data_IF_301911678449
#
_entry.id   IF_301911678449
#
_cell.length_a   1.000
_cell.length_b   1.000
_cell.length_c   1.000
_cell.angle_alpha   90.00
_cell.angle_beta   90.00
_cell.angle_gamma   90.00
#
_symmetry.space_group_name_H-M   'P 1'
#
loop_
_entity.id
_entity.type
_entity.pdbx_description
1 polymer ?
2 polymer ?
3 polymer ?
4 non-polymer ?
5 non-polymer ?
6 water ?
#
loop_
_entity_poly.entity_id
_entity_poly.type
_entity_poly.pdbx_seq_one_letter_code
_entity_poly.pdbx_strand_id
2 'polydeoxyribonucleotide' '(DC)(DA)(DA)(DT)(DC)(DG)(DT)(DA)(DG)(DG)(DA)(DG)(DA)(DC)(DC)(DT)(DT)(DT)(DG)(DG)(DT)(DC)(DT)(DC)(DC)(DC)(DT)(DG)(DC)(DA)(DG)(DA)(DT)' ?
3 'polydeoxyribonucleotide' '(DA)(DT)(DC)(DT)(DG)(DC)(DA)(DG)(DG)(DG)(DT)(DC)(DT)(DG)(DG)(DT)(DT)(DT)(DC)(DC)(DA)(DG)(DA)(DC)(DC)(DT)(DA)(DC)(DG)(DA)(DT)(DT)(DG)' ?
#
# COMPACT_ATOMS: atom_id res chain seq x y z
N UNK A 12 6.91 -10.63 24.55
CA UNK A 12 5.59 -11.20 24.32
C UNK A 12 4.63 -10.27 23.61
N UNK A 13 5.15 -9.49 22.67
CA UNK A 13 4.36 -8.58 21.86
C UNK A 13 4.11 -9.18 20.49
N UNK A 14 2.85 -9.27 20.09
CA UNK A 14 2.47 -9.67 18.74
C UNK A 14 1.34 -8.77 18.23
N UNK A 15 1.38 -8.46 16.94
CA UNK A 15 0.36 -7.67 16.25
C UNK A 15 -0.33 -8.57 15.22
N UNK A 16 -1.64 -8.45 15.10
CA UNK A 16 -2.35 -9.15 14.05
C UNK A 16 -3.21 -8.21 13.24
N UNK A 17 -3.13 -8.29 11.90
CA UNK A 17 -3.88 -7.39 11.02
C UNK A 17 -4.74 -8.18 10.02
N UNK A 18 -6.04 -7.92 10.03
CA UNK A 18 -6.89 -8.22 8.89
C UNK A 18 -7.05 -6.95 8.06
N UNK A 19 -6.42 -6.85 6.89
CA UNK A 19 -6.23 -5.53 6.23
C UNK A 19 -7.44 -5.02 5.45
N UNK A 20 -8.46 -5.84 5.27
CA UNK A 20 -9.65 -5.47 4.51
C UNK A 20 -10.33 -4.21 5.05
N UNK A 21 -11.40 -3.77 4.38
CA UNK A 21 -12.10 -2.58 4.84
C UNK A 21 -12.83 -2.84 6.16
N UNK A 22 -13.43 -4.01 6.31
CA UNK A 22 -14.12 -4.33 7.54
C UNK A 22 -13.21 -5.01 8.56
N UNK A 23 -11.89 -4.92 8.35
CA UNK A 23 -10.91 -5.61 9.17
C UNK A 23 -10.50 -4.81 10.39
N UNK A 24 -9.34 -5.16 10.95
CA UNK A 24 -8.94 -4.64 12.26
C UNK A 24 -7.48 -4.94 12.49
N UNK A 25 -6.93 -4.30 13.52
CA UNK A 25 -5.58 -4.56 13.96
C UNK A 25 -5.63 -4.92 15.44
N UNK A 26 -5.01 -6.02 15.81
CA UNK A 26 -4.99 -6.43 17.20
C UNK A 26 -3.57 -6.37 17.70
N UNK A 27 -3.42 -6.05 18.99
CA UNK A 27 -2.12 -5.95 19.64
C UNK A 27 -2.19 -6.76 20.94
N UNK A 28 -1.26 -7.69 21.12
CA UNK A 28 -1.19 -8.54 22.32
C UNK A 28 0.05 -8.16 23.11
N UNK A 29 -0.15 -7.84 24.38
CA UNK A 29 0.92 -7.47 25.29
C UNK A 29 1.43 -8.69 26.03
N UNK A 30 2.64 -8.60 26.58
CA UNK A 30 3.17 -9.69 27.42
C UNK A 30 2.29 -10.03 28.61
N UNK A 31 1.57 -9.08 29.20
CA UNK A 31 0.82 -9.38 30.43
C UNK A 31 -0.54 -10.01 30.17
N UNK A 32 -0.81 -10.45 28.94
CA UNK A 32 -2.09 -11.03 28.58
C UNK A 32 -3.08 -10.05 28.01
N UNK A 33 -2.90 -8.75 28.26
CA UNK A 33 -3.89 -7.80 27.78
C UNK A 33 -3.83 -7.69 26.26
N UNK A 34 -4.96 -7.27 25.69
CA UNK A 34 -5.06 -7.12 24.26
C UNK A 34 -5.84 -5.86 23.93
N UNK A 35 -5.58 -5.33 22.74
CA UNK A 35 -6.37 -4.28 22.14
C UNK A 35 -6.70 -4.69 20.72
N UNK A 36 -7.86 -4.24 20.24
CA UNK A 36 -8.24 -4.42 18.86
C UNK A 36 -8.96 -3.17 18.40
N UNK A 37 -8.59 -2.68 17.22
CA UNK A 37 -9.12 -1.43 16.67
C UNK A 37 -9.69 -1.70 15.29
N UNK A 38 -10.88 -1.19 15.02
CA UNK A 38 -11.44 -1.26 13.68
C UNK A 38 -10.55 -0.47 12.71
N UNK A 39 -10.37 -1.01 11.51
CA UNK A 39 -9.54 -0.33 10.51
C UNK A 39 -10.13 1.05 10.19
N UNK A 40 -9.36 2.13 10.28
CA UNK A 40 -9.93 3.44 9.92
C UNK A 40 -10.16 3.51 8.43
N UNK A 41 -11.31 4.06 8.04
CA UNK A 41 -11.60 4.25 6.64
C UNK A 41 -12.26 5.59 6.41
N UNK A 42 -12.33 5.97 5.13
CA UNK A 42 -12.98 7.20 4.69
C UNK A 42 -13.89 6.86 3.52
N UNK A 43 -14.81 7.79 3.24
CA UNK A 43 -15.65 7.72 2.06
C UNK A 43 -15.02 8.57 0.97
N UNK A 44 -14.83 8.01 -0.21
CA UNK A 44 -14.21 8.78 -1.28
C UNK A 44 -15.03 8.63 -2.56
N UNK A 45 -14.87 9.61 -3.42
CA UNK A 45 -15.59 9.65 -4.68
C UNK A 45 -14.79 8.88 -5.69
N UNK A 46 -15.43 7.93 -6.35
CA UNK A 46 -14.82 7.16 -7.43
C UNK A 46 -15.86 7.02 -8.53
N UNK A 47 -15.51 7.40 -9.75
CA UNK A 47 -16.44 7.33 -10.88
C UNK A 47 -17.82 7.80 -10.44
N UNK A 48 -17.87 8.98 -9.82
CA UNK A 48 -19.11 9.61 -9.39
C UNK A 48 -19.94 8.75 -8.42
N UNK A 49 -19.32 7.83 -7.67
CA UNK A 49 -20.00 7.19 -6.55
C UNK A 49 -19.07 7.20 -5.35
N UNK A 50 -19.62 6.88 -4.19
CA UNK A 50 -18.85 6.86 -2.95
C UNK A 50 -18.37 5.43 -2.73
N UNK A 51 -17.09 5.30 -2.36
CA UNK A 51 -16.49 4.02 -1.99
C UNK A 51 -15.72 4.19 -0.69
N UNK A 52 -15.62 3.11 0.09
CA UNK A 52 -14.84 3.13 1.31
C UNK A 52 -13.39 2.84 0.98
N UNK A 53 -12.48 3.51 1.68
CA UNK A 53 -11.07 3.27 1.47
C UNK A 53 -10.39 3.43 2.80
N UNK A 54 -9.36 2.62 3.04
CA UNK A 54 -8.62 2.75 4.28
C UNK A 54 -8.04 4.15 4.37
N UNK A 55 -8.06 4.69 5.59
CA UNK A 55 -7.61 6.04 5.89
C UNK A 55 -6.13 5.97 6.24
N UNK A 56 -5.29 6.30 5.26
CA UNK A 56 -3.85 6.15 5.40
C UNK A 56 -3.31 6.91 6.62
N UNK A 57 -3.58 8.22 6.71
CA UNK A 57 -3.02 8.99 7.82
C UNK A 57 -3.47 8.45 9.18
N UNK A 58 -4.72 7.99 9.30
CA UNK A 58 -5.19 7.49 10.60
C UNK A 58 -4.45 6.23 11.01
N UNK A 59 -4.25 5.33 10.05
CA UNK A 59 -3.55 4.08 10.34
C UNK A 59 -2.15 4.37 10.84
N UNK A 60 -1.42 5.23 10.11
CA UNK A 60 -0.07 5.53 10.56
C UNK A 60 -0.11 6.22 11.91
N UNK A 61 -1.16 7.00 12.16
CA UNK A 61 -1.31 7.63 13.46
C UNK A 61 -1.58 6.59 14.54
N UNK A 62 -2.46 5.62 14.25
CA UNK A 62 -2.66 4.48 15.13
C UNK A 62 -1.34 3.77 15.44
N UNK A 63 -0.63 3.35 14.40
CA UNK A 63 0.60 2.58 14.60
C UNK A 63 1.65 3.35 15.38
N UNK A 64 1.67 4.68 15.25
CA UNK A 64 2.67 5.46 15.97
C UNK A 64 2.33 5.54 17.46
N UNK A 65 1.05 5.49 17.81
CA UNK A 65 0.60 5.54 19.18
C UNK A 65 0.54 4.22 19.90
N UNK A 66 1.00 3.11 19.28
CA UNK A 66 1.05 1.84 19.97
C UNK A 66 2.26 1.77 20.90
N UNK A 67 2.06 1.16 22.07
CA UNK A 67 3.17 0.85 22.96
C UNK A 67 3.98 -0.35 22.49
N UNK A 68 3.48 -1.09 21.49
CA UNK A 68 4.26 -2.16 20.89
C UNK A 68 5.63 -1.64 20.47
N UNK A 69 6.71 -2.28 20.88
CA UNK A 69 8.04 -1.76 20.58
C UNK A 69 8.42 -2.00 19.13
N UNK A 70 9.37 -1.23 18.59
CA UNK A 70 9.88 -1.52 17.25
C UNK A 70 10.52 -2.90 17.21
N UNK A 71 10.35 -3.58 16.08
CA UNK A 71 10.77 -4.96 15.95
C UNK A 71 9.67 -5.97 16.24
N UNK A 72 8.58 -5.53 16.88
CA UNK A 72 7.46 -6.42 17.14
C UNK A 72 6.95 -7.02 15.84
N UNK A 73 6.76 -8.33 15.84
CA UNK A 73 6.26 -8.98 14.65
C UNK A 73 4.79 -8.65 14.45
N UNK A 74 4.42 -8.30 13.22
CA UNK A 74 3.04 -8.15 12.81
C UNK A 74 2.68 -9.28 11.85
N UNK A 75 1.59 -9.98 12.13
CA UNK A 75 1.09 -11.02 11.26
C UNK A 75 -0.09 -10.47 10.47
N UNK A 76 -0.03 -10.56 9.14
CA UNK A 76 -1.02 -9.91 8.29
C UNK A 76 -1.58 -10.96 7.34
N UNK A 77 -2.91 -10.99 7.21
CA UNK A 77 -3.56 -11.96 6.34
C UNK A 77 -3.30 -11.54 4.89
N UNK A 78 -2.87 -12.49 4.06
CA UNK A 78 -2.59 -12.14 2.68
C UNK A 78 -3.86 -12.20 1.84
N UNK A 79 -3.99 -11.26 0.93
CA UNK A 79 -5.11 -11.18 -0.02
C UNK A 79 -4.93 -12.25 -1.08
N UNK A 80 -5.87 -13.18 -1.15
CA UNK A 80 -5.95 -14.15 -2.23
C UNK A 80 -7.37 -14.11 -2.74
N UNK A 81 -7.75 -13.11 -3.53
CA UNK A 81 -9.15 -13.00 -3.95
C UNK A 81 -9.49 -14.05 -5.01
N UNK A 82 -10.80 -14.39 -5.08
CA UNK A 82 -11.14 -15.48 -5.98
C UNK A 82 -11.16 -15.01 -7.43
N UNK A 83 -10.83 -15.89 -8.38
CA UNK A 83 -10.89 -15.49 -9.80
C UNK A 83 -12.28 -15.06 -10.23
N UNK A 84 -13.30 -15.58 -9.57
CA UNK A 84 -14.68 -15.20 -9.79
C UNK A 84 -15.03 -13.86 -9.14
N UNK A 85 -14.12 -13.25 -8.40
CA UNK A 85 -14.33 -11.91 -7.86
C UNK A 85 -14.09 -10.87 -8.95
N UNK A 86 -14.76 -9.72 -8.81
CA UNK A 86 -14.63 -8.67 -9.80
C UNK A 86 -13.30 -7.96 -9.74
N UNK A 87 -12.99 -7.25 -10.84
CA UNK A 87 -11.73 -6.53 -10.93
C UNK A 87 -11.58 -5.48 -9.82
N UNK A 88 -12.69 -4.86 -9.41
CA UNK A 88 -12.60 -3.88 -8.32
C UNK A 88 -12.18 -4.56 -7.02
N UNK A 89 -12.79 -5.69 -6.69
CA UNK A 89 -12.33 -6.47 -5.54
C UNK A 89 -10.84 -6.76 -5.59
N UNK A 90 -10.33 -7.13 -6.77
CA UNK A 90 -8.90 -7.43 -6.86
C UNK A 90 -8.07 -6.18 -6.58
N UNK A 91 -8.52 -5.03 -7.13
CA UNK A 91 -7.81 -3.77 -6.92
C UNK A 91 -7.78 -3.38 -5.45
N UNK A 92 -8.97 -3.34 -4.82
CA UNK A 92 -9.10 -2.96 -3.41
C UNK A 92 -8.31 -3.89 -2.49
N UNK A 93 -8.43 -5.21 -2.65
CA UNK A 93 -7.64 -6.07 -1.76
C UNK A 93 -6.15 -5.84 -1.98
N UNK A 94 -5.73 -5.63 -3.25
CA UNK A 94 -4.34 -5.27 -3.49
C UNK A 94 -3.95 -3.99 -2.76
N UNK A 95 -4.81 -2.99 -2.86
CA UNK A 95 -4.50 -1.67 -2.31
C UNK A 95 -4.42 -1.70 -0.78
N UNK A 96 -5.41 -2.33 -0.13
CA UNK A 96 -5.39 -2.44 1.32
C UNK A 96 -4.17 -3.22 1.81
N UNK A 97 -3.82 -4.29 1.12
CA UNK A 97 -2.61 -5.04 1.46
C UNK A 97 -1.36 -4.15 1.43
N UNK A 98 -1.15 -3.45 0.31
CA UNK A 98 0.02 -2.57 0.18
C UNK A 98 0.04 -1.44 1.19
N UNK A 99 -1.12 -0.81 1.44
CA UNK A 99 -1.14 0.29 2.41
C UNK A 99 -0.76 -0.20 3.80
N UNK A 100 -1.27 -1.36 4.22
CA UNK A 100 -0.90 -1.92 5.54
C UNK A 100 0.56 -2.36 5.58
N UNK A 101 1.05 -3.06 4.56
CA UNK A 101 2.44 -3.54 4.58
C UNK A 101 3.40 -2.37 4.77
N UNK A 102 3.24 -1.31 3.96
CA UNK A 102 4.16 -0.19 4.10
C UNK A 102 3.97 0.53 5.43
N UNK A 103 2.73 0.69 5.88
CA UNK A 103 2.48 1.34 7.17
C UNK A 103 3.16 0.58 8.30
N UNK A 104 3.13 -0.73 8.23
CA UNK A 104 3.72 -1.54 9.30
C UNK A 104 5.23 -1.52 9.24
N UNK A 105 5.80 -1.58 8.04
CA UNK A 105 7.26 -1.50 7.92
C UNK A 105 7.74 -0.11 8.32
N UNK A 106 7.06 0.93 7.85
CA UNK A 106 7.50 2.29 8.14
C UNK A 106 7.44 2.59 9.64
N UNK A 107 6.54 1.93 10.36
CA UNK A 107 6.39 2.14 11.80
C UNK A 107 7.37 1.30 12.62
N UNK A 108 8.19 0.47 11.98
CA UNK A 108 9.21 -0.28 12.67
C UNK A 108 8.87 -1.71 13.00
N UNK A 109 7.83 -2.28 12.40
CA UNK A 109 7.41 -3.63 12.72
C UNK A 109 7.88 -4.60 11.65
N UNK A 110 8.23 -5.81 12.08
CA UNK A 110 8.58 -6.90 11.19
C UNK A 110 7.31 -7.59 10.73
N UNK A 111 7.15 -7.72 9.43
CA UNK A 111 5.87 -8.09 8.81
C UNK A 111 5.93 -9.55 8.39
N UNK A 112 4.88 -10.30 8.71
CA UNK A 112 4.82 -11.71 8.32
C UNK A 112 3.48 -12.00 7.68
N UNK A 113 3.40 -12.13 6.36
CA UNK A 113 2.12 -12.47 5.72
C UNK A 113 1.71 -13.89 6.10
N UNK A 114 0.42 -14.11 6.28
CA UNK A 114 -0.12 -15.41 6.70
C UNK A 114 -1.36 -15.71 5.88
N UNK A 115 -1.39 -16.84 5.19
CA UNK A 115 -2.61 -17.24 4.48
C UNK A 115 -3.69 -17.63 5.47
N UNK A 116 -4.96 -17.36 5.09
CA UNK A 116 -6.05 -17.66 6.00
C UNK A 116 -6.18 -19.16 6.27
N UNK A 117 -5.81 -20.01 5.31
CA UNK A 117 -5.84 -21.44 5.56
C UNK A 117 -4.86 -21.81 6.68
N UNK A 118 -3.73 -21.11 6.78
CA UNK A 118 -2.79 -21.38 7.86
C UNK A 118 -3.43 -21.19 9.22
N UNK A 119 -3.97 -19.99 9.49
CA UNK A 119 -4.45 -19.78 10.85
C UNK A 119 -5.76 -20.51 11.11
N UNK A 120 -6.61 -20.64 10.08
CA UNK A 120 -7.82 -21.45 10.25
C UNK A 120 -7.47 -22.89 10.58
N UNK A 121 -6.45 -23.44 9.91
CA UNK A 121 -6.09 -24.84 10.16
C UNK A 121 -5.55 -25.02 11.58
N UNK A 122 -4.79 -24.05 12.06
CA UNK A 122 -4.27 -24.07 13.42
C UNK A 122 -5.38 -24.11 14.46
N UNK A 123 -6.50 -23.44 14.19
CA UNK A 123 -7.61 -23.40 15.15
C UNK A 123 -8.77 -24.33 14.79
N UNK A 124 -8.56 -25.28 13.89
CA UNK A 124 -9.62 -26.18 13.47
C UNK A 124 -10.89 -25.51 12.99
N UNK A 125 -10.75 -24.46 12.18
CA UNK A 125 -11.89 -23.69 11.69
C UNK A 125 -12.13 -23.88 10.19
N UNK A 126 -11.33 -24.68 9.50
CA UNK A 126 -11.58 -24.86 8.07
C UNK A 126 -12.83 -25.71 7.89
N UNK A 127 -13.49 -25.50 6.75
CA UNK A 127 -14.71 -26.22 6.36
C UNK A 127 -15.90 -25.91 7.27
N UNK A 128 -15.83 -24.88 8.08
CA UNK A 128 -16.97 -24.52 8.92
C UNK A 128 -18.14 -24.04 8.08
N UNK A 129 -19.36 -24.39 8.51
CA UNK A 129 -20.55 -23.91 7.82
C UNK A 129 -20.81 -22.44 8.09
N UNK A 130 -20.43 -21.94 9.26
CA UNK A 130 -20.57 -20.53 9.63
C UNK A 130 -19.21 -20.02 10.07
N UNK A 131 -18.32 -19.74 9.13
CA UNK A 131 -16.93 -19.43 9.51
C UNK A 131 -16.79 -18.14 10.31
N UNK A 132 -17.60 -17.12 10.01
CA UNK A 132 -17.43 -15.83 10.69
C UNK A 132 -18.00 -15.85 12.12
N UNK A 133 -19.09 -16.60 12.36
CA UNK A 133 -19.56 -16.79 13.73
C UNK A 133 -18.59 -17.65 14.54
N UNK A 134 -18.04 -18.70 13.92
CA UNK A 134 -17.04 -19.52 14.59
C UNK A 134 -15.77 -18.72 14.88
N UNK A 135 -15.38 -17.80 13.97
CA UNK A 135 -14.23 -16.95 14.24
C UNK A 135 -14.43 -16.14 15.51
N UNK A 136 -15.61 -15.54 15.65
CA UNK A 136 -15.90 -14.74 16.82
C UNK A 136 -15.98 -15.60 18.07
N UNK A 137 -16.51 -16.82 17.97
CA UNK A 137 -16.52 -17.68 19.14
C UNK A 137 -15.11 -17.99 19.62
N UNK A 138 -14.21 -18.32 18.68
CA UNK A 138 -12.83 -18.65 19.07
C UNK A 138 -12.14 -17.46 19.72
N UNK A 139 -12.15 -16.30 19.06
CA UNK A 139 -11.55 -15.10 19.65
C UNK A 139 -12.13 -14.80 21.05
N UNK A 140 -13.45 -14.97 21.22
CA UNK A 140 -14.09 -14.86 22.54
C UNK A 140 -13.43 -15.74 23.61
N UNK A 141 -13.16 -17.00 23.26
CA UNK A 141 -12.59 -17.95 24.21
C UNK A 141 -11.11 -17.66 24.49
N UNK A 142 -10.35 -17.27 23.46
CA UNK A 142 -8.96 -16.88 23.68
C UNK A 142 -8.85 -15.52 24.39
N UNK A 143 -9.74 -14.56 24.08
CA UNK A 143 -9.71 -13.26 24.73
C UNK A 143 -11.08 -12.93 25.36
N UNK A 144 -11.41 -13.56 26.50
CA UNK A 144 -12.74 -13.32 27.10
C UNK A 144 -13.02 -11.87 27.46
N UNK A 145 -12.00 -11.03 27.64
CA UNK A 145 -12.26 -9.64 27.96
C UNK A 145 -12.66 -8.82 26.72
N UNK A 146 -12.56 -9.40 25.54
CA UNK A 146 -13.04 -8.81 24.29
C UNK A 146 -14.41 -9.32 23.89
N UNK A 147 -14.99 -10.16 24.75
CA UNK A 147 -16.30 -10.76 24.50
C UNK A 147 -17.33 -9.70 24.10
N UNK A 148 -17.42 -8.61 24.87
CA UNK A 148 -18.41 -7.58 24.58
C UNK A 148 -18.17 -6.96 23.21
N UNK A 149 -16.91 -6.87 22.79
CA UNK A 149 -16.51 -6.23 21.54
C UNK A 149 -16.55 -7.20 20.36
N UNK A 150 -17.15 -8.38 20.54
CA UNK A 150 -17.29 -9.39 19.51
C UNK A 150 -18.74 -9.82 19.31
N UNK A 151 -19.70 -9.18 20.01
CA UNK A 151 -21.11 -9.57 19.98
C UNK A 151 -21.70 -9.61 18.57
N UNK A 152 -21.37 -8.64 17.74
CA UNK A 152 -22.13 -8.52 16.50
C UNK A 152 -21.47 -9.31 15.38
N UNK A 153 -22.30 -9.71 14.40
CA UNK A 153 -21.76 -10.46 13.28
C UNK A 153 -20.76 -9.62 12.47
N UNK A 154 -20.96 -8.31 12.43
CA UNK A 154 -20.01 -7.44 11.73
C UNK A 154 -18.66 -7.36 12.42
N UNK A 155 -18.45 -8.02 13.56
CA UNK A 155 -17.19 -7.96 14.30
C UNK A 155 -16.22 -9.08 13.89
N UNK A 156 -16.52 -9.84 12.84
CA UNK A 156 -15.64 -10.97 12.52
C UNK A 156 -14.25 -10.48 12.17
N UNK A 157 -14.13 -9.24 11.69
CA UNK A 157 -12.82 -8.67 11.41
C UNK A 157 -12.00 -8.45 12.67
N UNK A 158 -12.64 -8.00 13.73
CA UNK A 158 -11.93 -7.88 15.01
C UNK A 158 -11.51 -9.26 15.49
N UNK A 159 -12.33 -10.27 15.22
CA UNK A 159 -11.96 -11.61 15.65
C UNK A 159 -10.79 -12.15 14.84
N UNK A 160 -10.84 -11.93 13.52
CA UNK A 160 -9.78 -12.37 12.63
C UNK A 160 -8.46 -11.82 13.16
N UNK A 161 -8.36 -10.49 13.18
CA UNK A 161 -7.16 -9.84 13.70
C UNK A 161 -6.72 -10.48 15.02
N UNK A 162 -7.67 -10.81 15.88
CA UNK A 162 -7.30 -11.38 17.18
C UNK A 162 -6.77 -12.80 17.02
N UNK A 163 -7.38 -13.59 16.14
CA UNK A 163 -6.89 -14.95 15.91
C UNK A 163 -5.53 -14.94 15.21
N UNK A 164 -5.29 -13.98 14.31
CA UNK A 164 -3.98 -13.87 13.67
C UNK A 164 -2.91 -13.63 14.73
N UNK A 165 -3.12 -12.64 15.60
CA UNK A 165 -2.17 -12.36 16.67
C UNK A 165 -2.01 -13.59 17.57
N UNK A 166 -3.12 -14.24 17.95
CA UNK A 166 -3.04 -15.46 18.75
C UNK A 166 -2.19 -16.51 18.07
N UNK A 167 -2.40 -16.71 16.77
CA UNK A 167 -1.52 -17.57 15.98
C UNK A 167 -0.06 -17.19 16.17
N UNK A 168 0.25 -15.90 16.05
CA UNK A 168 1.63 -15.48 16.19
C UNK A 168 2.18 -15.75 17.58
N UNK A 169 1.36 -15.56 18.60
CA UNK A 169 1.82 -15.72 19.97
C UNK A 169 1.98 -17.19 20.35
N UNK A 170 1.35 -18.10 19.61
CA UNK A 170 1.36 -19.51 19.94
C UNK A 170 0.27 -19.96 20.88
N UNK A 171 -0.81 -19.20 21.02
CA UNK A 171 -1.89 -19.50 21.94
C UNK A 171 -2.65 -20.75 21.49
N UNK A 172 -3.27 -21.42 22.46
CA UNK A 172 -3.99 -22.67 22.23
C UNK A 172 -5.40 -22.53 22.75
N UNK A 173 -6.34 -23.05 22.00
CA UNK A 173 -7.70 -23.11 22.51
C UNK A 173 -7.79 -24.21 23.57
N UNK A 174 -8.57 -23.99 24.64
CA UNK A 174 -8.76 -24.99 25.70
C UNK A 174 -9.56 -26.21 25.25
N UNK B 12 9.21 25.40 -3.91
CA UNK B 12 10.13 24.64 -3.08
C UNK B 12 10.51 23.27 -3.66
N UNK B 13 10.32 22.24 -2.85
CA UNK B 13 10.57 20.86 -3.23
C UNK B 13 9.31 20.25 -3.82
N UNK B 14 9.50 19.33 -4.78
CA UNK B 14 8.40 18.61 -5.39
C UNK B 14 8.85 17.19 -5.65
N UNK B 15 8.00 16.21 -5.30
CA UNK B 15 8.26 14.81 -5.58
C UNK B 15 7.29 14.36 -6.65
N UNK B 16 7.75 13.54 -7.58
CA UNK B 16 6.88 12.89 -8.52
C UNK B 16 7.09 11.38 -8.52
N UNK B 17 6.02 10.62 -8.41
CA UNK B 17 6.11 9.16 -8.35
C UNK B 17 5.26 8.54 -9.45
N UNK B 18 5.91 7.77 -10.33
CA UNK B 18 5.22 6.78 -11.13
C UNK B 18 5.25 5.44 -10.36
N UNK B 19 4.12 4.96 -9.84
CA UNK B 19 4.16 3.96 -8.76
C UNK B 19 4.31 2.49 -9.17
N UNK B 20 4.19 2.15 -10.44
CA UNK B 20 4.18 0.76 -10.88
C UNK B 20 5.60 0.20 -10.97
N UNK B 21 5.68 -1.04 -11.43
CA UNK B 21 6.92 -1.81 -11.28
C UNK B 21 8.04 -1.22 -12.16
N UNK B 22 7.71 -0.77 -13.37
CA UNK B 22 8.68 -0.05 -14.19
C UNK B 22 8.81 1.43 -13.87
N UNK B 23 8.11 1.89 -12.85
CA UNK B 23 8.02 3.31 -12.52
C UNK B 23 9.22 3.81 -11.75
N UNK B 24 9.07 4.97 -11.12
CA UNK B 24 10.21 5.67 -10.57
C UNK B 24 9.74 6.80 -9.65
N UNK B 25 10.67 7.34 -8.87
CA UNK B 25 10.42 8.51 -8.04
C UNK B 25 11.41 9.59 -8.46
N UNK B 26 10.88 10.78 -8.74
CA UNK B 26 11.69 11.95 -9.08
C UNK B 26 11.60 12.96 -7.94
N UNK B 27 12.68 13.74 -7.76
CA UNK B 27 12.75 14.72 -6.66
C UNK B 27 13.38 16.00 -7.21
N UNK B 28 12.63 17.10 -7.18
CA UNK B 28 13.13 18.40 -7.65
C UNK B 28 13.43 19.27 -6.45
N UNK B 29 14.64 19.80 -6.41
CA UNK B 29 15.00 20.75 -5.37
C UNK B 29 14.59 22.17 -5.81
N UNK B 30 14.47 23.10 -4.86
CA UNK B 30 14.22 24.49 -5.27
C UNK B 30 15.31 25.04 -6.18
N UNK B 31 16.54 24.53 -6.07
CA UNK B 31 17.66 25.06 -6.83
C UNK B 31 17.71 24.57 -8.27
N UNK B 32 16.79 23.68 -8.68
CA UNK B 32 16.70 23.19 -10.03
C UNK B 32 17.24 21.79 -10.23
N UNK B 33 18.17 21.35 -9.38
CA UNK B 33 18.78 20.04 -9.56
C UNK B 33 17.75 18.95 -9.33
N UNK B 34 17.79 17.92 -10.18
CA UNK B 34 16.82 16.85 -10.16
C UNK B 34 17.49 15.53 -9.80
N UNK B 35 16.71 14.63 -9.21
CA UNK B 35 17.12 13.26 -8.96
C UNK B 35 15.96 12.36 -9.37
N UNK B 36 16.29 11.18 -9.89
CA UNK B 36 15.31 10.18 -10.27
C UNK B 36 15.89 8.81 -9.99
N UNK B 37 15.09 7.96 -9.34
CA UNK B 37 15.52 6.61 -8.96
C UNK B 37 14.47 5.62 -9.43
N UNK B 38 14.93 4.49 -9.95
CA UNK B 38 14.02 3.41 -10.33
C UNK B 38 13.31 2.84 -9.10
N UNK B 39 12.07 2.43 -9.28
CA UNK B 39 11.33 1.82 -8.16
C UNK B 39 12.04 0.53 -7.74
N UNK B 40 12.43 0.38 -6.48
CA UNK B 40 13.02 -0.88 -6.02
C UNK B 40 11.98 -2.00 -6.04
N UNK B 41 12.40 -3.17 -6.49
CA UNK B 41 11.50 -4.31 -6.54
C UNK B 41 12.27 -5.56 -6.18
N UNK B 42 11.51 -6.65 -5.99
CA UNK B 42 12.06 -7.96 -5.71
C UNK B 42 11.26 -9.00 -6.49
N UNK B 43 11.88 -10.16 -6.71
CA UNK B 43 11.20 -11.30 -7.30
C UNK B 43 10.62 -12.15 -6.17
N UNK B 44 9.36 -12.53 -6.31
CA UNK B 44 8.71 -13.39 -5.33
C UNK B 44 7.94 -14.49 -6.05
N UNK B 45 7.79 -15.61 -5.36
CA UNK B 45 7.00 -16.72 -5.86
C UNK B 45 5.53 -16.45 -5.62
N UNK B 46 4.73 -16.60 -6.68
CA UNK B 46 3.29 -16.54 -6.58
C UNK B 46 2.76 -17.70 -7.38
N UNK B 47 2.01 -18.59 -6.76
CA UNK B 47 1.29 -19.65 -7.45
C UNK B 47 2.18 -20.32 -8.51
N UNK B 48 3.38 -20.69 -8.08
CA UNK B 48 4.39 -21.49 -8.81
C UNK B 48 5.20 -20.71 -9.85
N UNK B 49 5.01 -19.40 -10.00
CA UNK B 49 5.86 -18.62 -10.90
C UNK B 49 6.52 -17.52 -10.08
N UNK B 50 7.46 -16.84 -10.72
CA UNK B 50 8.11 -15.66 -10.16
C UNK B 50 7.34 -14.44 -10.65
N UNK B 51 7.13 -13.46 -9.77
CA UNK B 51 6.57 -12.16 -10.14
C UNK B 51 7.41 -11.08 -9.49
N UNK B 52 7.44 -9.91 -10.12
CA UNK B 52 8.12 -8.76 -9.57
C UNK B 52 7.19 -8.02 -8.60
N UNK B 53 7.77 -7.48 -7.54
CA UNK B 53 6.99 -6.84 -6.50
C UNK B 53 7.81 -5.70 -5.92
N UNK B 54 7.19 -4.51 -5.79
CA UNK B 54 7.85 -3.39 -5.16
C UNK B 54 8.45 -3.80 -3.83
N UNK B 55 9.61 -3.22 -3.53
CA UNK B 55 10.39 -3.58 -2.34
C UNK B 55 10.08 -2.55 -1.24
N UNK B 56 9.16 -2.91 -0.33
CA UNK B 56 8.73 -1.99 0.71
C UNK B 56 9.93 -1.38 1.46
N UNK B 57 10.76 -2.23 2.08
CA UNK B 57 11.80 -1.66 2.95
C UNK B 57 12.73 -0.72 2.18
N UNK B 58 13.04 -1.02 0.91
CA UNK B 58 13.92 -0.15 0.15
C UNK B 58 13.26 1.20 -0.13
N UNK B 59 11.97 1.19 -0.45
CA UNK B 59 11.24 2.43 -0.71
C UNK B 59 11.29 3.34 0.52
N UNK B 60 10.95 2.79 1.68
CA UNK B 60 11.02 3.56 2.92
C UNK B 60 12.44 4.03 3.19
N UNK B 61 13.42 3.15 2.98
CA UNK B 61 14.81 3.54 3.10
C UNK B 61 15.15 4.68 2.13
N UNK B 62 14.66 4.59 0.90
CA UNK B 62 14.88 5.66 -0.06
C UNK B 62 14.27 6.97 0.41
N UNK B 63 12.97 6.94 0.73
CA UNK B 63 12.27 8.16 1.15
C UNK B 63 12.96 8.84 2.32
N UNK B 64 13.43 8.06 3.29
CA UNK B 64 14.06 8.64 4.47
C UNK B 64 15.37 9.31 4.13
N UNK B 65 16.02 8.92 3.03
CA UNK B 65 17.27 9.53 2.64
C UNK B 65 17.13 10.80 1.84
N UNK B 66 15.91 11.16 1.45
CA UNK B 66 15.69 12.42 0.74
C UNK B 66 15.89 13.61 1.67
N UNK B 67 16.30 14.74 1.07
CA UNK B 67 16.45 16.00 1.79
C UNK B 67 15.20 16.88 1.73
N UNK B 68 14.20 16.52 0.93
CA UNK B 68 12.95 17.28 0.91
C UNK B 68 12.32 17.22 2.30
N UNK B 69 11.87 18.36 2.85
CA UNK B 69 11.37 18.37 4.21
C UNK B 69 9.98 17.78 4.28
N UNK B 70 9.49 17.46 5.48
CA UNK B 70 8.07 17.08 5.61
C UNK B 70 7.18 18.18 5.10
N UNK B 71 6.02 17.80 4.57
CA UNK B 71 5.15 18.74 3.93
C UNK B 71 5.43 18.95 2.46
N UNK B 72 6.62 18.59 1.99
CA UNK B 72 6.88 18.53 0.56
C UNK B 72 5.74 17.82 -0.13
N UNK B 73 5.19 18.44 -1.16
CA UNK B 73 4.11 17.82 -1.91
C UNK B 73 4.65 16.72 -2.80
N UNK B 74 4.00 15.55 -2.76
CA UNK B 74 4.36 14.38 -3.56
C UNK B 74 3.20 14.13 -4.52
N UNK B 75 3.46 14.36 -5.80
CA UNK B 75 2.50 14.06 -6.86
C UNK B 75 2.72 12.62 -7.27
N UNK B 76 1.65 11.82 -7.23
CA UNK B 76 1.72 10.40 -7.58
C UNK B 76 0.67 10.15 -8.64
N UNK B 77 1.03 9.36 -9.65
CA UNK B 77 0.12 9.03 -10.73
C UNK B 77 -0.99 8.15 -10.18
N UNK B 78 -2.23 8.53 -10.44
CA UNK B 78 -3.38 7.76 -9.95
C UNK B 78 -3.54 6.47 -10.75
N UNK B 79 -3.69 5.38 -10.02
CA UNK B 79 -4.00 4.11 -10.64
C UNK B 79 -5.36 4.19 -11.30
N UNK B 80 -5.45 3.75 -12.55
CA UNK B 80 -6.74 3.62 -13.22
C UNK B 80 -6.63 2.59 -14.32
N UNK B 81 -6.56 1.31 -13.95
CA UNK B 81 -6.38 0.26 -14.94
C UNK B 81 -7.58 0.16 -15.86
N UNK B 82 -7.33 -0.25 -17.09
CA UNK B 82 -8.40 -0.33 -18.06
C UNK B 82 -9.37 -1.45 -17.68
N UNK B 83 -10.67 -1.27 -17.92
CA UNK B 83 -11.60 -2.38 -17.65
C UNK B 83 -11.23 -3.65 -18.41
N UNK B 84 -10.57 -3.53 -19.56
CA UNK B 84 -10.16 -4.72 -20.30
C UNK B 84 -8.89 -5.35 -19.74
N UNK B 85 -8.25 -4.75 -18.74
CA UNK B 85 -7.07 -5.35 -18.15
C UNK B 85 -7.47 -6.54 -17.27
N UNK B 86 -6.51 -7.45 -17.07
CA UNK B 86 -6.77 -8.60 -16.24
C UNK B 86 -6.83 -8.26 -14.75
N UNK B 87 -7.44 -9.18 -14.00
CA UNK B 87 -7.58 -9.01 -12.56
C UNK B 87 -6.23 -9.00 -11.86
N UNK B 88 -5.23 -9.71 -12.39
CA UNK B 88 -3.90 -9.58 -11.80
C UNK B 88 -3.37 -8.16 -11.98
N UNK B 89 -3.55 -7.57 -13.16
CA UNK B 89 -3.19 -6.18 -13.34
C UNK B 89 -3.91 -5.25 -12.37
N UNK B 90 -5.20 -5.51 -12.12
CA UNK B 90 -5.95 -4.65 -11.21
C UNK B 90 -5.38 -4.73 -9.80
N UNK B 91 -4.98 -5.94 -9.36
CA UNK B 91 -4.47 -6.14 -8.00
C UNK B 91 -3.10 -5.48 -7.84
N UNK B 92 -2.20 -5.69 -8.80
CA UNK B 92 -0.85 -5.12 -8.72
C UNK B 92 -0.86 -3.60 -8.74
N UNK B 93 -1.60 -2.99 -9.67
CA UNK B 93 -1.62 -1.53 -9.65
C UNK B 93 -2.19 -1.03 -8.33
N UNK B 94 -3.22 -1.70 -7.82
CA UNK B 94 -3.74 -1.33 -6.53
C UNK B 94 -2.69 -1.45 -5.44
N UNK B 95 -1.96 -2.57 -5.44
CA UNK B 95 -0.95 -2.82 -4.42
C UNK B 95 0.18 -1.80 -4.46
N UNK B 96 0.77 -1.60 -5.66
CA UNK B 96 1.78 -0.56 -5.85
C UNK B 96 1.28 0.81 -5.37
N UNK B 97 0.07 1.17 -5.77
CA UNK B 97 -0.49 2.45 -5.37
C UNK B 97 -0.61 2.57 -3.84
N UNK B 98 -1.09 1.51 -3.19
CA UNK B 98 -1.23 1.54 -1.73
C UNK B 98 0.09 1.53 -1.00
N UNK B 99 1.06 0.73 -1.48
CA UNK B 99 2.39 0.72 -0.84
C UNK B 99 3.07 2.10 -0.93
N UNK B 100 2.92 2.77 -2.07
CA UNK B 100 3.58 4.08 -2.25
C UNK B 100 2.91 5.17 -1.42
N UNK B 101 1.57 5.24 -1.45
CA UNK B 101 0.85 6.25 -0.69
C UNK B 101 1.23 6.19 0.79
N UNK B 102 1.09 5.01 1.40
CA UNK B 102 1.43 4.87 2.80
C UNK B 102 2.89 5.22 3.05
N UNK B 103 3.78 4.77 2.17
CA UNK B 103 5.19 5.08 2.34
C UNK B 103 5.41 6.58 2.35
N UNK B 104 4.77 7.27 1.40
CA UNK B 104 4.91 8.72 1.30
C UNK B 104 4.34 9.42 2.53
N UNK B 105 3.15 9.00 2.98
CA UNK B 105 2.55 9.65 4.14
C UNK B 105 3.42 9.42 5.36
N UNK B 106 3.91 8.19 5.54
CA UNK B 106 4.70 7.89 6.73
C UNK B 106 5.98 8.71 6.77
N UNK B 107 6.55 9.03 5.60
CA UNK B 107 7.76 9.83 5.55
C UNK B 107 7.46 11.33 5.66
N UNK B 108 6.21 11.70 5.85
CA UNK B 108 5.84 13.07 6.17
C UNK B 108 5.49 13.92 4.97
N UNK B 109 5.29 13.31 3.81
CA UNK B 109 5.01 14.04 2.59
C UNK B 109 3.51 14.24 2.43
N UNK B 110 3.13 15.29 1.72
CA UNK B 110 1.74 15.59 1.42
C UNK B 110 1.42 15.05 0.03
N UNK B 111 0.56 14.04 -0.03
CA UNK B 111 0.37 13.22 -1.22
C UNK B 111 -0.78 13.78 -2.06
N UNK B 112 -0.52 14.03 -3.34
CA UNK B 112 -1.52 14.57 -4.25
C UNK B 112 -1.64 13.66 -5.47
N UNK B 113 -2.74 12.90 -5.60
CA UNK B 113 -2.89 12.02 -6.76
C UNK B 113 -3.30 12.81 -7.99
N UNK B 114 -2.63 12.52 -9.12
CA UNK B 114 -2.91 13.16 -10.40
C UNK B 114 -3.21 12.08 -11.44
N UNK B 115 -4.31 12.25 -12.18
CA UNK B 115 -4.57 11.43 -13.37
C UNK B 115 -3.50 11.66 -14.43
N UNK B 116 -3.24 10.61 -15.22
CA UNK B 116 -2.29 10.75 -16.31
C UNK B 116 -2.79 11.77 -17.34
N UNK B 117 -4.11 11.92 -17.48
CA UNK B 117 -4.64 12.88 -18.44
C UNK B 117 -4.28 14.30 -18.02
N UNK B 118 -4.15 14.55 -16.71
CA UNK B 118 -3.84 15.90 -16.27
C UNK B 118 -2.42 16.31 -16.62
N UNK B 119 -1.42 15.48 -16.31
CA UNK B 119 -0.07 15.93 -16.64
C UNK B 119 0.23 15.82 -18.13
N UNK B 120 -0.35 14.83 -18.83
CA UNK B 120 -0.14 14.76 -20.26
C UNK B 120 -0.73 15.99 -20.97
N UNK B 121 -1.92 16.44 -20.56
CA UNK B 121 -2.51 17.60 -21.21
C UNK B 121 -1.68 18.84 -20.94
N UNK B 122 -1.16 18.98 -19.73
CA UNK B 122 -0.28 20.09 -19.40
C UNK B 122 0.90 20.18 -20.35
N UNK B 123 1.55 19.05 -20.64
CA UNK B 123 2.69 19.05 -21.53
C UNK B 123 2.30 18.79 -22.97
N UNK B 124 1.00 18.76 -23.27
CA UNK B 124 0.53 18.57 -24.63
C UNK B 124 0.93 17.24 -25.23
N UNK B 125 0.91 16.17 -24.44
CA UNK B 125 1.31 14.84 -24.89
C UNK B 125 0.12 13.93 -25.18
N UNK B 126 -1.10 14.43 -25.06
CA UNK B 126 -2.27 13.59 -25.24
C UNK B 126 -2.38 13.11 -26.69
N UNK B 127 -2.97 11.93 -26.84
CA UNK B 127 -3.26 11.34 -28.16
C UNK B 127 -2.00 11.28 -29.02
N UNK B 128 -0.93 10.76 -28.44
CA UNK B 128 0.31 10.55 -29.16
C UNK B 128 0.46 9.08 -29.52
N UNK B 129 1.00 8.82 -30.72
CA UNK B 129 1.15 7.45 -31.19
C UNK B 129 2.33 6.77 -30.54
N UNK B 130 3.33 7.53 -30.09
CA UNK B 130 4.47 7.00 -29.36
C UNK B 130 4.56 7.70 -28.00
N UNK B 131 3.57 7.49 -27.13
CA UNK B 131 3.55 8.23 -25.85
C UNK B 131 4.82 8.06 -25.04
N UNK B 132 5.38 6.85 -25.00
CA UNK B 132 6.54 6.61 -24.15
C UNK B 132 7.80 7.26 -24.71
N UNK B 133 7.99 7.23 -26.03
CA UNK B 133 9.06 8.01 -26.64
C UNK B 133 8.88 9.50 -26.34
N UNK B 134 7.66 10.01 -26.54
CA UNK B 134 7.37 11.42 -26.31
C UNK B 134 7.70 11.84 -24.89
N UNK B 135 7.29 11.04 -23.89
CA UNK B 135 7.60 11.38 -22.51
C UNK B 135 9.09 11.53 -22.32
N UNK B 136 9.86 10.56 -22.81
CA UNK B 136 11.31 10.60 -22.64
C UNK B 136 11.90 11.81 -23.33
N UNK B 137 11.37 12.20 -24.50
CA UNK B 137 11.93 13.39 -25.14
C UNK B 137 11.62 14.64 -24.35
N UNK B 138 10.39 14.75 -23.81
CA UNK B 138 10.03 15.95 -23.05
C UNK B 138 10.81 16.03 -21.74
N UNK B 139 10.94 14.90 -21.03
CA UNK B 139 11.75 14.89 -19.82
C UNK B 139 13.19 15.29 -20.11
N UNK B 140 13.74 14.86 -21.26
CA UNK B 140 15.11 15.23 -21.63
C UNK B 140 15.24 16.73 -21.88
N UNK B 141 14.26 17.31 -22.57
CA UNK B 141 14.24 18.76 -22.80
C UNK B 141 14.11 19.50 -21.47
N UNK B 142 13.21 19.04 -20.60
CA UNK B 142 13.00 19.64 -19.28
C UNK B 142 14.19 19.41 -18.35
N UNK B 143 14.81 18.24 -18.42
CA UNK B 143 15.95 17.91 -17.56
C UNK B 143 17.12 17.42 -18.40
N UNK B 144 17.86 18.33 -19.04
CA UNK B 144 18.90 17.90 -19.99
C UNK B 144 20.01 17.08 -19.36
N UNK B 145 20.41 17.38 -18.11
CA UNK B 145 21.40 16.52 -17.45
C UNK B 145 20.87 15.12 -17.13
N UNK B 146 19.61 14.81 -17.39
CA UNK B 146 19.11 13.45 -17.26
C UNK B 146 19.09 12.72 -18.60
N UNK B 147 19.69 13.31 -19.63
CA UNK B 147 19.71 12.74 -20.98
C UNK B 147 20.26 11.32 -20.98
N UNK B 148 21.41 11.11 -20.32
CA UNK B 148 22.00 9.77 -20.28
C UNK B 148 21.09 8.76 -19.57
N UNK B 149 20.18 9.22 -18.72
CA UNK B 149 19.32 8.32 -17.97
C UNK B 149 17.99 8.06 -18.65
N UNK B 150 17.75 8.67 -19.81
CA UNK B 150 16.48 8.54 -20.52
C UNK B 150 16.66 7.97 -21.92
N UNK B 151 17.88 7.53 -22.27
CA UNK B 151 18.18 7.13 -23.64
C UNK B 151 17.57 5.78 -24.03
N UNK B 152 17.08 4.99 -23.08
CA UNK B 152 16.54 3.67 -23.43
C UNK B 152 15.02 3.70 -23.35
N UNK B 153 14.37 2.83 -24.12
CA UNK B 153 12.92 2.85 -24.16
C UNK B 153 12.31 2.35 -22.84
N UNK B 154 12.99 1.42 -22.17
CA UNK B 154 12.51 1.04 -20.86
C UNK B 154 12.60 2.19 -19.85
N UNK B 155 13.12 3.36 -20.21
CA UNK B 155 13.29 4.43 -19.24
C UNK B 155 12.06 5.32 -19.10
N UNK B 156 10.96 4.96 -19.74
CA UNK B 156 9.79 5.81 -19.70
C UNK B 156 9.32 6.14 -18.29
N UNK B 157 9.45 5.19 -17.38
CA UNK B 157 9.02 5.41 -16.01
C UNK B 157 9.78 6.53 -15.33
N UNK B 158 11.11 6.54 -15.50
CA UNK B 158 11.93 7.66 -15.04
C UNK B 158 11.40 8.98 -15.60
N UNK B 159 10.98 8.97 -16.86
CA UNK B 159 10.57 10.21 -17.50
C UNK B 159 9.21 10.64 -16.99
N UNK B 160 8.34 9.68 -16.78
CA UNK B 160 7.01 9.94 -16.24
C UNK B 160 7.20 10.61 -14.89
N UNK B 161 7.90 9.93 -13.98
CA UNK B 161 8.17 10.52 -12.67
C UNK B 161 8.71 11.95 -12.80
N UNK B 162 9.59 12.20 -13.76
CA UNK B 162 10.17 13.53 -13.91
C UNK B 162 9.12 14.53 -14.39
N UNK B 163 8.25 14.10 -15.32
CA UNK B 163 7.21 14.98 -15.84
C UNK B 163 6.14 15.24 -14.78
N UNK B 164 5.79 14.22 -13.98
CA UNK B 164 4.85 14.46 -12.89
C UNK B 164 5.40 15.49 -11.91
N UNK B 165 6.69 15.39 -11.58
CA UNK B 165 7.30 16.38 -10.68
C UNK B 165 7.35 17.77 -11.36
N UNK B 166 7.75 17.80 -12.65
CA UNK B 166 7.76 19.07 -13.41
C UNK B 166 6.38 19.70 -13.47
N UNK B 167 5.33 18.87 -13.46
CA UNK B 167 3.97 19.39 -13.39
C UNK B 167 3.70 20.08 -12.06
N UNK B 168 4.15 19.49 -10.96
CA UNK B 168 3.86 20.05 -9.67
C UNK B 168 4.64 21.32 -9.38
N UNK B 169 5.82 21.44 -9.98
CA UNK B 169 6.63 22.64 -9.84
C UNK B 169 6.19 23.75 -10.79
N UNK B 170 5.31 23.47 -11.74
CA UNK B 170 4.90 24.45 -12.72
C UNK B 170 5.91 24.76 -13.80
N UNK B 171 6.83 23.85 -14.10
CA UNK B 171 7.78 24.09 -15.18
C UNK B 171 7.09 24.01 -16.52
N UNK B 172 7.59 24.77 -17.48
CA UNK B 172 6.99 24.82 -18.81
C UNK B 172 8.00 24.33 -19.84
N UNK B 173 7.48 23.77 -20.92
CA UNK B 173 8.33 23.38 -22.03
C UNK B 173 8.62 24.60 -22.91
N UNK B 174 9.85 24.74 -23.43
CA UNK B 174 10.24 25.86 -24.29
C UNK B 174 9.39 25.96 -25.54
X LIG E 1 -12.19 -9.58 6.96
X LIG F 1 -9.97 -12.38 5.98
X LIG G 1 5.09 3.45 -15.65
X LIG H 1 2.03 5.71 -16.05
X LIG I 1 4.46 -8.47 1.04
X LIG I 1 4.73 -9.29 -0.07
X LIG I 1 3.99 -8.80 -1.31
X LIG I 1 3.54 -9.91 -2.05
X LIG I 1 3.58 -8.51 -3.99
X LIG I 1 2.89 -9.66 -3.26
X LIG I 1 3.86 -8.94 -5.28
X LIG I 1 3.25 -9.16 -7.59
X LIG I 1 3.16 -8.31 -6.32
X LIG I 1 2.08 -9.91 -7.80
X LIG I 1 0.21 -11.05 -6.82
X LIG I 1 1.68 -10.67 -6.69
X LIG I 1 -0.17 -12.02 -5.85
X LIG I 1 -2.50 -11.92 -5.14
X LIG I 1 -1.04 -11.59 -4.84
X LIG I 1 -2.78 -11.76 -6.49
#
# INVERSE_FOLDING_TARGET
GPLGSPEFGRPGWVIGVDPDIGGAIAVLSPDGSSQVFDNPFVHIVVSEVIRKRLDTKSIIQLLRGLDAPPGTTAYIEKSSPFPTDGKQGWWSTGFSYGLWIASLVASGFSVVPIASQTWKAYFGLMRSETPKDDSRQAASILFPDKDQSLKLKKHHGRAEALLLAAYGKGLVLP
GPLGSPEFGRPGWVIGVDPDIGGAIAVLSPDGSSQVFDNPFVHIVVSEVIRKRLDTKSIIQLLRGLDAPPGTTAYIEKSSPFPTDGKQGWWSTGFSYGLWIASLVASGFSVVPIASQTWKAYFGLMRSETPKDDSRQAASILFPDKDQSLKLKKHHGRAEALLLAAYGKGLVLP
CA CA
CA CA
CA CA
CA CA
1PE OH2 C12 C22 OH3 C13 C23 OH4 C14 C24 OH5 C15 C25 OH6 C16 C26 OH7
#
